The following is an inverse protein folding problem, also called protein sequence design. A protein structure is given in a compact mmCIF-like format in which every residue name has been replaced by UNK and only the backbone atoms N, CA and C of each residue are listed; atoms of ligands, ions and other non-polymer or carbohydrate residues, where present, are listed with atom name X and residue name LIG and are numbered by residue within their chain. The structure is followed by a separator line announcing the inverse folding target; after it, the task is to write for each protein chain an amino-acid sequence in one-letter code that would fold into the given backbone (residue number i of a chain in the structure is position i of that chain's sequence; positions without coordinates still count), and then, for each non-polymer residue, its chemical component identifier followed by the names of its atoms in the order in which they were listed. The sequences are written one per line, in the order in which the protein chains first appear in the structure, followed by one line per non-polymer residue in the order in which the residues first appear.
data_IF_593431336717
#
_entry.id   IF_593431336717
#
_cell.length_a   1.000
_cell.length_b   1.000
_cell.length_c   1.000
_cell.angle_alpha   90.00
_cell.angle_beta   90.00
_cell.angle_gamma   90.00
#
_symmetry.space_group_name_H-M   'P 1'
#
loop_
_entity.id
_entity.type
_entity.pdbx_description
1 polymer ?
#
# COMPACT_ATOMS: atom_id res chain seq x y z
N UNK A 1 9.33 2.01 -23.26
CA UNK A 1 8.33 2.12 -22.51
C UNK A 1 8.53 1.21 -21.66
N UNK A 2 8.13 1.23 -20.60
CA UNK A 2 8.15 0.24 -19.20
C UNK A 2 6.64 -0.18 -19.70
N UNK A 3 6.70 -2.04 -19.99
CA UNK A 3 5.12 -2.90 -20.12
C UNK A 3 4.15 -2.49 -19.25
N UNK A 4 3.29 -1.77 -19.55
CA UNK A 4 1.99 -1.39 -18.67
C UNK A 4 1.22 -2.83 -18.08
N UNK A 5 1.43 -3.36 -16.73
CA UNK A 5 0.96 -4.47 -16.53
C UNK A 5 -0.33 -4.59 -16.45
N UNK A 6 -1.09 -4.44 -18.00
CA UNK A 6 -2.90 -4.66 -17.62
C UNK A 6 -3.32 -5.91 -17.86
N UNK A 7 -2.55 -7.07 -17.84
CA UNK A 7 -2.53 -8.46 -17.85
C UNK A 7 -3.36 -8.75 -15.93
N UNK A 8 -2.63 -8.48 -15.44
CA UNK A 8 -3.22 -8.51 -14.12
C UNK A 8 -4.17 -8.04 -12.79
N UNK A 9 -4.58 -8.45 -12.19
CA UNK A 9 -5.70 -7.86 -11.33
C UNK A 9 -5.47 -6.31 -11.63
N UNK A 10 -6.73 -5.39 -11.42
CA UNK A 10 -6.48 -3.98 -11.15
C UNK A 10 -6.34 -3.93 -9.53
N UNK A 11 -5.50 -3.00 -9.10
CA UNK A 11 -4.87 -2.31 -7.77
C UNK A 11 -4.97 -1.32 -8.33
N UNK A 12 -5.45 -0.40 -7.58
CA UNK A 12 -5.43 1.11 -7.58
C UNK A 12 -5.05 1.53 -5.39
N UNK A 13 -3.41 1.92 -5.20
CA UNK A 13 -3.28 2.56 -4.01
C UNK A 13 -3.69 4.27 -4.01
N UNK A 14 -4.97 4.20 -3.03
CA UNK A 14 -5.25 5.76 -3.00
C UNK A 14 -4.51 6.57 -2.56
N UNK A 15 -4.43 7.87 -2.50
CA UNK A 15 -3.58 8.94 -2.51
C UNK A 15 -4.29 9.93 -1.71
N UNK A 16 -5.31 10.44 -2.31
CA UNK A 16 -6.72 11.36 -1.37
C UNK A 16 -8.04 10.83 -1.63
N UNK A 17 -8.71 11.30 -0.78
CA UNK A 17 -10.22 11.08 -0.98
C UNK A 17 -11.16 12.44 -0.97
N UNK A 18 -11.88 12.35 -1.56
CA UNK A 18 -12.70 13.74 -1.64
C UNK A 18 -14.11 13.14 -1.99
N UNK A 19 -15.20 14.75 -1.58
CA UNK A 19 -16.62 14.18 -1.76
C UNK A 19 -17.08 15.29 -2.65
N UNK A 20 -17.83 14.79 -4.32
CA UNK A 20 -18.14 16.06 -4.72
C UNK A 20 -19.46 16.05 -4.22
N UNK A 21 -20.29 17.33 -4.20
CA UNK A 21 -21.77 16.96 -4.00
C UNK A 21 -22.58 16.75 -5.18
N UNK A 22 -23.37 15.97 -4.63
CA UNK A 22 -24.15 15.23 -6.37
C UNK A 22 -23.69 13.82 -6.59
N UNK A 23 -22.24 13.64 -6.66
CA UNK A 23 -21.78 12.69 -6.95
C UNK A 23 -21.11 11.73 -6.35
N UNK A 24 -20.85 11.80 -4.36
CA UNK A 24 -20.96 11.12 -3.70
C UNK A 24 -19.20 10.94 -3.56
N UNK A 25 -18.42 9.64 -2.80
CA UNK A 25 -17.12 10.08 -2.99
C UNK A 25 -16.18 9.55 -3.84
N UNK A 26 -15.18 10.32 -4.10
CA UNK A 26 -14.29 9.72 -4.87
C UNK A 26 -12.99 9.60 -4.86
N UNK A 27 -12.13 9.16 -5.09
CA UNK A 27 -10.85 8.44 -4.66
C UNK A 27 -9.57 8.60 -5.86
N UNK A 28 -8.58 9.28 -5.32
CA UNK A 28 -7.60 9.61 -6.65
C UNK A 28 -6.51 8.51 -6.18
N UNK A 29 -5.61 8.66 -7.30
CA UNK A 29 -4.43 7.76 -7.29
C UNK A 29 -3.85 7.46 -8.40
N UNK A 30 -3.05 6.64 -8.39
CA UNK A 30 -2.17 5.78 -9.61
C UNK A 30 -2.67 4.35 -9.80
N UNK A 31 -3.11 3.84 -10.90
CA UNK A 31 -3.36 2.56 -11.28
C UNK A 31 -1.66 2.03 -11.41
N UNK A 32 -1.54 0.84 -10.21
CA UNK A 32 -0.32 0.26 -10.31
C UNK A 32 -0.14 -0.99 -11.24
N UNK A 33 -1.44 -1.60 -11.23
CA UNK A 33 -1.78 -2.76 -12.22
C UNK A 33 -3.18 -2.74 -12.63
N UNK A 34 -3.22 -3.49 -13.87
CA UNK A 34 -4.99 -4.07 -14.38
C UNK A 34 -5.68 -2.96 -15.28
N UNK A 35 -6.47 -3.24 -15.29
CA UNK A 35 -7.97 -2.15 -16.20
C UNK A 35 -8.61 -2.06 -15.36
N UNK A 36 -9.27 -1.17 -14.74
CA UNK A 36 -10.80 -0.77 -14.10
C UNK A 36 -11.46 -0.20 -15.13
N UNK A 37 -13.08 -0.72 -15.37
CA UNK A 37 -13.93 0.13 -16.29
C UNK A 37 -14.98 0.52 -15.68
N UNK A 38 -15.95 1.80 -15.96
CA UNK A 38 -17.12 1.73 -15.58
C UNK A 38 -18.22 0.85 -15.33
N UNK A 39 -18.40 0.96 -14.45
CA UNK A 39 -19.59 -0.29 -13.69
C UNK A 39 -18.71 -1.46 -13.38
N UNK A 40 -17.46 -1.34 -13.00
CA UNK A 40 -16.89 -2.47 -12.84
C UNK A 40 -17.47 -2.70 -10.84
N UNK A 41 -17.23 -3.80 -10.20
CA UNK A 41 -16.92 -4.20 -8.84
C UNK A 41 -15.98 -4.26 -8.78
N UNK A 42 -15.32 -3.54 -7.54
CA UNK A 42 -14.16 -3.72 -6.37
C UNK A 42 -14.25 -3.72 -5.36
N UNK A 43 -12.97 -3.99 -5.05
CA UNK A 43 -13.17 -4.50 -3.37
C UNK A 43 -12.07 -2.85 -2.63
N UNK A 44 -12.37 -2.42 -1.71
CA UNK A 44 -11.55 -1.49 -0.69
C UNK A 44 -10.87 -2.06 0.50
N UNK A 45 -9.96 -2.48 0.25
CA UNK A 45 -8.78 -3.42 1.03
C UNK A 45 -8.30 -2.57 1.87
N UNK A 46 -7.80 -2.67 3.35
CA UNK A 46 -7.67 -1.94 4.30
C UNK A 46 -8.50 -1.08 4.67
N UNK A 47 -9.96 -0.67 4.50
CA UNK A 47 -10.86 0.15 4.99
C UNK A 47 -11.24 -0.38 6.67
N UNK A 48 -11.32 0.56 7.25
CA UNK A 48 -12.07 0.26 8.71
C UNK A 48 -13.16 -0.35 8.77
N UNK A 49 -12.97 -1.42 9.68
CA UNK A 49 -14.25 -2.03 9.62
C UNK A 49 -14.64 -3.59 8.82
N UNK A 50 -15.97 -4.26 8.39
CA UNK A 50 -15.54 -4.94 7.61
C UNK A 50 -15.34 -4.59 6.16
N UNK A 51 -14.94 -5.89 5.22
CA UNK A 51 -14.56 -5.56 4.18
C UNK A 51 -15.70 -4.94 3.13
N UNK A 52 -14.97 -3.93 2.46
CA UNK A 52 -15.80 -3.05 1.86
C UNK A 52 -15.80 -3.40 0.26
N UNK A 53 -17.56 -3.37 -0.67
CA UNK A 53 -17.49 -3.39 -1.80
C UNK A 53 -18.02 -2.18 -2.39
N UNK A 54 -17.75 -2.07 -3.75
CA UNK A 54 -18.11 -0.88 -4.56
C UNK A 54 -18.34 -1.42 -5.60
N UNK A 55 -18.93 -0.26 -6.79
CA UNK A 55 -19.45 0.10 -8.12
C UNK A 55 -18.61 1.18 -8.34
N UNK A 56 -17.79 0.97 -9.66
CA UNK A 56 -16.98 1.98 -10.16
C UNK A 56 -18.08 2.69 -11.08
N UNK A 57 -18.66 4.38 -10.41
CA UNK A 57 -19.63 4.59 -11.74
C UNK A 57 -19.08 5.84 -12.26
N UNK A 58 -17.96 6.43 -11.81
CA UNK A 58 -16.73 7.65 -12.77
C UNK A 58 -15.43 6.94 -13.09
N UNK A 59 -15.15 7.27 -14.29
CA UNK A 59 -13.37 7.38 -14.43
C UNK A 59 -12.89 8.47 -14.45
N UNK A 60 -12.28 9.31 -14.10
CA UNK A 60 -12.17 10.56 -14.98
C UNK A 60 -10.58 10.54 -14.41
N UNK A 61 -9.91 11.08 -15.86
CA UNK A 61 -8.31 11.23 -15.99
C UNK A 61 -8.09 13.02 -16.39
N UNK A 62 -7.53 13.78 -15.57
CA UNK A 62 -7.14 15.05 -15.34
C UNK A 62 -8.67 15.71 -16.06
N UNK A 63 -9.56 15.77 -15.31
CA UNK A 63 -10.79 16.46 -15.13
C UNK A 63 -11.91 15.75 -16.47
N UNK A 64 -11.66 14.65 -17.45
CA UNK A 64 -12.09 14.22 -18.33
C UNK A 64 -12.67 13.07 -18.32
N UNK A 65 -14.17 12.86 -18.06
CA UNK A 65 -14.89 11.31 -18.26
C UNK A 65 -14.24 10.23 -19.06
N UNK A 66 -13.62 8.77 -18.54
CA UNK A 66 -13.45 7.95 -18.98
C UNK A 66 -14.13 6.72 -19.24
N UNK A 67 -13.87 6.01 -19.90
CA UNK A 67 -14.68 4.50 -20.01
C UNK A 67 -13.87 4.01 -19.49
N UNK A 68 -12.50 3.12 -19.16
CA UNK A 68 -12.10 3.09 -18.26
C UNK A 68 -10.22 3.53 -18.17
N UNK A 69 -9.28 2.93 -17.23
CA UNK A 69 -8.21 3.31 -16.56
C UNK A 69 -7.35 2.03 -16.42
N UNK A 70 -5.73 2.36 -16.96
CA UNK A 70 -5.53 1.26 -17.01
C UNK A 70 -3.61 1.43 -16.23
N UNK A 71 -2.91 0.68 -15.88
CA UNK A 71 -1.66 0.62 -15.31
C UNK A 71 -0.89 1.76 -15.96
N UNK A 72 -0.20 2.68 -14.94
CA UNK A 72 0.31 4.09 -14.95
C UNK A 72 -1.05 5.41 -15.67
N UNK A 73 -1.79 5.18 -15.95
CA UNK A 73 -2.61 5.80 -15.13
C UNK A 73 -2.99 6.97 -14.12
N UNK A 74 -2.78 7.72 -13.73
CA UNK A 74 -3.52 8.83 -12.77
C UNK A 74 -4.82 8.67 -12.92
N UNK A 75 -6.04 8.69 -11.86
CA UNK A 75 -7.28 8.74 -12.53
C UNK A 75 -8.33 8.72 -10.84
N UNK A 76 -9.37 9.60 -11.31
CA UNK A 76 -10.44 10.26 -9.84
C UNK A 76 -11.87 8.93 -10.44
N UNK A 77 -11.50 7.86 -9.60
CA UNK A 77 -12.96 6.65 -9.32
C UNK A 77 -14.24 7.29 -8.19
N UNK A 78 -15.01 7.06 -9.11
CA UNK A 78 -16.76 7.77 -8.16
C UNK A 78 -17.09 6.22 -7.72
N UNK A 79 -17.35 5.60 -6.43
CA UNK A 79 -17.45 4.62 -5.87
C UNK A 79 -18.96 5.01 -4.99
N UNK A 80 -19.61 3.99 -5.55
CA UNK A 80 -21.06 3.84 -5.22
C UNK A 80 -21.12 3.54 -3.88
N UNK A 81 -21.94 4.27 -2.71
CA UNK A 81 -22.35 3.45 -1.76
C UNK A 81 -21.31 4.03 -0.65
N UNK A 82 -20.20 4.75 -0.70
CA UNK A 82 -19.02 5.01 -0.09
C UNK A 82 -18.60 6.21 0.52
N UNK A 83 -19.17 6.44 1.77
CA UNK A 83 -19.27 7.49 2.60
C UNK A 83 -17.53 8.00 2.86
N UNK A 84 -16.81 9.39 2.59
CA UNK A 84 -16.10 9.72 3.29
C UNK A 84 -14.94 9.31 4.17
N UNK A 85 -15.49 8.54 5.41
CA UNK A 85 -15.32 8.12 6.63
C UNK A 85 -14.71 6.77 6.34
N UNK A 86 -15.19 5.95 5.08
CA UNK A 86 -15.24 4.58 5.22
C UNK A 86 -13.44 4.63 4.76
N UNK A 87 -13.23 5.48 3.69
CA UNK A 87 -12.25 5.52 2.84
C UNK A 87 -11.06 6.88 3.02
N UNK A 88 -9.66 6.22 3.47
CA UNK A 88 -8.73 7.15 3.33
C UNK A 88 -7.39 6.50 2.61
N UNK A 89 -6.68 7.69 2.67
CA UNK A 89 -4.78 7.31 2.20
C UNK A 89 -4.52 6.02 2.84
N UNK A 90 -3.96 4.73 1.50
CA UNK A 90 -3.60 4.06 2.22
C UNK A 90 -4.49 2.60 1.78
N UNK A 91 -5.74 3.09 1.83
CA UNK A 91 -6.91 1.71 1.09
C UNK A 91 -6.65 1.73 -0.39
N UNK A 92 -6.68 0.46 -0.26
CA UNK A 92 -6.19 -0.13 -2.08
C UNK A 92 -7.76 -0.70 -2.14
N UNK A 93 -7.99 -0.13 -4.03
CA UNK A 93 -8.99 0.20 -4.45
C UNK A 93 -8.50 -1.43 -5.76
N UNK A 94 -9.20 -3.13 -5.37
CA UNK A 94 -8.71 -3.87 -6.43
C UNK A 94 -9.66 -4.37 -6.97
N UNK A 95 -9.58 -5.77 -7.59
CA UNK A 95 -10.02 -6.56 -8.56
C UNK A 95 -10.79 -7.45 -7.51
N UNK A 96 -11.95 -7.95 -7.24
CA UNK A 96 -13.16 -8.53 -5.91
C UNK A 96 -12.24 -9.70 -6.05
N UNK A 97 -11.71 -9.93 -4.63
CA UNK A 97 -10.87 -11.05 -4.06
C UNK A 97 -9.03 -11.00 -4.49
N UNK A 98 -9.03 -9.97 -4.91
CA UNK A 98 -7.36 -10.45 -5.52
C UNK A 98 -6.34 -10.16 -4.38
N UNK A 99 -6.50 -9.84 -3.42
CA UNK A 99 -5.32 -9.19 -2.25
C UNK A 99 -6.45 -9.10 -0.98
N UNK A 100 -5.60 -9.99 -0.28
CA UNK A 100 -6.17 -10.13 1.48
C UNK A 100 -5.16 -9.30 2.12
N UNK A 101 -5.49 -8.88 2.81
CA UNK A 101 -4.99 -7.82 4.26
C UNK A 101 -4.03 -8.96 5.03
N UNK A 102 -3.49 -8.42 5.53
CA UNK A 102 -2.33 -9.61 6.19
C UNK A 102 -1.77 -8.44 7.72
N UNK A 103 -1.23 -9.03 8.47
CA UNK A 103 -0.28 -8.28 9.65
C UNK A 103 1.11 -8.77 9.69
N UNK A 104 0.87 -10.36 9.59
CA UNK A 104 2.98 -10.67 9.01
C UNK A 104 3.23 -10.94 8.03
N UNK A 105 4.69 -10.93 7.51
CA UNK A 105 5.34 -11.32 6.76
C UNK A 105 6.85 -11.03 6.79
N UNK A 106 7.70 -12.06 5.97
CA UNK A 106 8.89 -11.71 6.03
C UNK A 106 9.52 -10.90 4.87
N UNK A 107 10.62 -9.62 5.10
CA UNK A 107 11.05 -9.21 4.05
C UNK A 107 12.52 -9.17 4.19
N UNK A 108 13.07 -8.88 3.12
CA UNK A 108 14.69 -8.74 3.24
C UNK A 108 14.79 -6.73 2.91
N UNK A 109 15.61 -6.81 4.24
CA UNK A 109 15.71 -5.42 4.24
C UNK A 109 17.59 -4.67 3.93
N UNK A 110 17.66 -3.23 3.25
CA UNK A 110 18.43 -2.92 3.85
C UNK A 110 18.92 -1.48 4.45
N UNK A 111 19.47 -1.25 5.86
CA UNK A 111 19.59 -0.53 6.90
C UNK A 111 20.40 0.94 6.19
N UNK A 112 19.93 1.98 5.85
CA UNK A 112 20.90 2.97 6.17
C UNK A 112 21.57 3.26 6.60
N UNK A 113 22.91 3.35 6.32
CA UNK A 113 24.31 3.29 7.02
C UNK A 113 23.65 5.44 7.28
N UNK A 114 24.41 5.70 8.66
CA UNK A 114 24.59 7.25 9.03
C UNK A 114 25.18 7.80 8.05
N UNK A 115 26.33 8.07 6.85
CA UNK A 115 25.93 8.76 5.51
C UNK A 115 25.29 8.55 4.82
N UNK A 116 23.87 7.58 5.07
CA UNK A 116 23.25 7.64 3.70
C UNK A 116 21.73 8.54 4.53
N UNK A 117 22.38 8.87 5.84
CA UNK A 117 20.82 9.54 6.50
C UNK A 117 20.06 8.34 7.31
N UNK A 118 20.47 7.26 7.69
CA UNK A 118 20.45 6.35 8.01
C UNK A 118 20.84 6.67 9.81
N UNK A 119 20.45 5.09 10.84
CA UNK A 119 20.63 5.40 12.05
C UNK A 119 21.86 5.65 12.30
N UNK A 120 22.39 5.75 13.42
CA UNK A 120 23.92 5.92 14.07
C UNK A 120 23.98 4.22 15.37
N UNK A 121 22.63 4.30 15.18
CA UNK A 121 22.80 3.03 15.94
C UNK A 121 22.12 2.20 15.56
N UNK A 122 22.17 0.29 16.07
CA UNK A 122 21.70 -1.08 15.58
C UNK A 122 20.14 -0.47 15.95
N UNK A 123 19.59 -1.32 14.92
CA UNK A 123 18.24 -1.87 15.62
C UNK A 123 18.50 -3.11 16.04
N UNK A 124 17.66 -3.41 17.07
CA UNK A 124 17.17 -4.52 17.86
C UNK A 124 15.60 -5.29 17.81
N UNK A 125 15.45 -6.28 18.50
CA UNK A 125 14.61 -7.08 17.74
C UNK A 125 13.14 -6.47 19.01
N UNK A 126 11.88 -6.37 18.48
CA UNK A 126 11.18 -5.50 19.25
C UNK A 126 10.89 -3.68 18.99
N UNK A 127 11.82 -3.30 18.26
CA UNK A 127 11.79 -1.91 17.34
C UNK A 127 10.69 -1.85 16.31
N UNK A 128 10.17 -0.50 17.27
CA UNK A 128 8.50 -0.91 16.36
C UNK A 128 8.49 0.92 15.14
N UNK A 129 9.15 0.86 13.91
CA UNK A 129 8.97 2.05 13.19
C UNK A 129 7.98 1.97 12.44
N UNK A 130 7.92 2.77 11.56
CA UNK A 130 6.63 3.44 10.42
C UNK A 130 7.01 2.34 9.19
N UNK A 131 6.12 1.62 9.21
CA UNK A 131 6.62 1.20 7.42
C UNK A 131 5.55 1.83 6.22
N UNK A 132 6.00 2.67 5.21
CA UNK A 132 5.34 2.81 4.49
C UNK A 132 5.68 1.76 2.93
N UNK A 133 3.53 1.48 2.89
CA UNK A 133 3.38 0.04 2.37
C UNK A 133 2.86 0.74 1.10
N UNK A 134 3.25 1.38 -0.14
CA UNK A 134 2.21 2.05 -1.24
C UNK A 134 2.18 3.58 -0.83
N UNK A 135 0.94 3.73 -0.33
CA UNK A 135 0.33 4.81 0.02
C UNK A 135 -0.44 4.61 1.39
N UNK A 136 0.22 3.69 2.50
CA UNK A 136 -0.25 3.30 3.87
C UNK A 136 1.21 3.45 4.34
N UNK A 137 0.80 4.06 5.76
CA UNK A 137 1.68 4.19 6.78
C UNK A 137 1.07 3.83 8.27
N UNK A 138 2.02 2.62 8.54
CA UNK A 138 1.71 1.48 9.49
C UNK A 138 2.62 1.52 10.59
N UNK A 139 2.59 0.87 11.46
CA UNK A 139 3.69 0.62 12.64
C UNK A 139 3.42 -0.62 12.75
N UNK A 140 4.85 -1.21 12.86
CA UNK A 140 5.63 -2.77 12.50
C UNK A 140 6.56 -3.02 13.54
N UNK A 141 6.61 -4.22 14.22
CA UNK A 141 7.28 -4.99 15.12
C UNK A 141 8.37 -5.52 14.14
N UNK A 142 9.58 -5.70 14.26
CA UNK A 142 10.85 -5.90 13.82
C UNK A 142 11.42 -7.45 14.59
N UNK A 143 11.80 -7.95 13.95
CA UNK A 143 12.24 -9.90 14.65
C UNK A 143 13.33 -9.98 13.73
N UNK A 144 14.60 -9.76 14.16
CA UNK A 144 15.81 -10.10 13.35
C UNK A 144 15.55 -11.73 13.72
N UNK A 145 15.33 -12.57 14.44
CA UNK A 145 15.54 -14.26 14.94
C UNK A 145 17.11 -14.12 15.80
N UNK A 146 17.56 -15.01 15.28
CA UNK A 146 18.83 -15.53 16.69
C UNK A 146 19.81 -14.01 16.44
N UNK A 147 20.14 -13.54 15.63
CA UNK A 147 20.90 -12.18 15.65
C UNK A 147 20.68 -11.24 16.60
N UNK A 148 19.24 -11.19 16.79
CA UNK A 148 18.75 -9.85 17.69
C UNK A 148 18.67 -8.47 17.83
N UNK A 149 19.79 -8.26 16.53
CA UNK A 149 20.55 -6.86 15.96
C UNK A 149 20.46 -7.17 14.51
N UNK A 150 20.41 -6.08 13.52
CA UNK A 150 20.76 -5.48 12.60
C UNK A 150 21.31 -4.09 13.14
N UNK A 151 22.59 -3.77 12.35
CA UNK A 151 23.25 -2.31 12.09
C UNK A 151 23.05 -1.80 10.89
N UNK A 152 23.43 -0.53 11.28
CA UNK A 152 23.45 0.70 9.57
C UNK A 152 24.04 -0.14 8.78
N UNK A 153 23.45 0.06 7.22
CA UNK A 153 24.34 -0.98 6.72
C UNK A 153 24.55 -1.84 5.97
N UNK A 154 24.20 -2.76 6.70
CA UNK A 154 23.48 -4.25 6.74
C UNK A 154 22.26 -4.32 5.37
N UNK A 155 22.33 -5.42 4.79
CA UNK A 155 21.29 -6.26 4.76
C UNK A 155 20.63 -7.30 5.09
N UNK A 156 19.60 -7.41 5.76
CA UNK A 156 19.34 -8.73 6.95
C UNK A 156 17.82 -9.09 6.17
N UNK A 157 17.16 -10.44 6.62
CA UNK A 157 16.45 -10.77 6.88
C UNK A 157 15.15 -10.64 7.62
N UNK A 158 14.39 -10.15 8.06
CA UNK A 158 13.77 -9.93 9.18
C UNK A 158 12.03 -10.65 9.19
N UNK A 159 11.19 -10.78 10.44
CA UNK A 159 10.41 -10.95 10.50
C UNK A 159 9.32 -9.29 10.64
N UNK A 160 8.38 -9.38 10.19
CA UNK A 160 7.77 -8.25 10.38
C UNK A 160 6.14 -8.27 11.06
N UNK A 161 5.87 -7.97 12.00
CA UNK A 161 4.15 -7.60 12.79
C UNK A 161 3.80 -6.23 12.21
N UNK A 162 2.35 -6.47 11.61
CA UNK A 162 2.13 -4.94 11.37
C UNK A 162 1.24 -4.75 12.46
N UNK A 163 0.80 -3.37 13.07
CA UNK A 163 -0.36 -3.27 14.12
C UNK A 163 -1.34 -3.24 13.65
N UNK A 164 -1.88 -3.63 12.38
CA UNK A 164 -3.33 -3.39 11.75
C UNK A 164 -3.12 -4.02 10.37
N UNK A 165 -4.11 -5.32 10.05
CA UNK A 165 -4.25 -5.60 8.44
C UNK A 165 -3.98 -4.92 7.18
N UNK A 166 -3.32 -4.89 6.68
CA UNK A 166 -2.99 -4.24 5.51
C UNK A 166 -2.70 -5.27 3.86
N UNK A 167 -2.91 -4.56 3.21
CA UNK A 167 -2.95 -5.37 1.94
C UNK A 167 -1.46 -5.51 1.69
N UNK A 168 -0.74 -6.65 1.56
CA UNK A 168 0.76 -6.73 1.21
C UNK A 168 0.94 -7.99 0.21
N UNK A 169 1.80 -8.50 -0.02
CA UNK A 169 2.27 -9.19 -1.29
C UNK A 169 3.53 -9.70 -1.31
N UNK A 170 3.96 -10.83 -2.08
CA UNK A 170 5.44 -10.98 -2.16
C UNK A 170 6.04 -10.10 -2.74
N UNK A 171 7.09 -9.41 -3.20
CA UNK A 171 7.83 -8.83 -4.16
C UNK A 171 7.05 -7.35 -4.25
N UNK A 172 6.44 -6.72 -2.79
CA UNK A 172 5.88 -5.37 -2.53
C UNK A 172 7.44 -4.68 -1.86
N UNK A 173 7.78 -3.50 -2.67
CA UNK A 173 8.76 -3.01 -1.78
C UNK A 173 8.18 -1.74 -1.15
N UNK A 174 8.90 -1.45 0.35
CA UNK A 174 8.47 -0.43 0.78
C UNK A 174 9.84 0.25 1.59
N UNK A 175 9.26 1.30 2.30
CA UNK A 175 10.17 2.02 3.22
C UNK A 175 10.17 2.22 4.95
N UNK A 176 11.06 2.28 5.39
CA UNK A 176 11.47 2.51 7.03
C UNK A 176 11.73 3.57 7.29
N UNK A 177 10.65 3.97 8.01
CA UNK A 177 11.19 5.53 8.82
C UNK A 177 11.28 5.68 10.31
N UNK A 178 11.75 6.68 10.54
CA UNK A 178 12.16 6.94 12.19
C UNK A 178 11.59 8.39 12.18
N UNK A 179 10.51 9.30 12.79
CA UNK A 179 10.45 10.39 13.20
C UNK A 179 10.89 11.46 11.68
N UNK A 180 10.15 10.62 10.98
CA UNK A 180 9.68 11.40 9.28
C UNK A 180 10.70 10.86 8.77
N UNK A 181 11.89 10.40 8.93
CA UNK A 181 13.49 10.00 8.16
C UNK A 181 13.28 8.62 7.60
N UNK A 182 13.90 8.32 6.57
CA UNK A 182 13.87 7.29 6.06
C UNK A 182 15.17 6.26 6.91
N UNK A 183 15.00 5.11 7.18
CA UNK A 183 16.39 4.28 8.01
C UNK A 183 16.67 3.40 7.64
N UNK A 184 15.54 2.90 6.23
CA UNK A 184 15.53 1.52 5.71
C UNK A 184 15.10 1.29 4.56
N UNK A 185 15.21 0.13 4.09
CA UNK A 185 14.02 -0.10 2.74
C UNK A 185 14.30 -1.62 2.63
N UNK A 186 13.12 -1.96 2.49
CA UNK A 186 12.85 -3.35 2.01
C UNK A 186 12.02 -4.28 1.08
N UNK A 187 12.35 -5.31 0.81
CA UNK A 187 10.98 -6.12 -0.31
C UNK A 187 9.95 -7.15 0.80
N UNK A 188 9.34 -7.20 0.39
CA UNK A 188 8.36 -8.74 0.91
C UNK A 188 8.77 -9.76 0.70
N UNK A 189 9.59 -10.63 1.23
CA UNK A 189 10.15 -11.99 0.42
C UNK A 189 8.80 -13.24 0.43
N UNK A 190 8.32 -13.21 1.47
CA UNK A 190 6.53 -13.89 2.08
C UNK A 190 5.59 -13.43 2.81
N UNK A 191 4.84 -13.53 2.70
CA UNK A 191 2.99 -13.49 3.34
C UNK A 191 3.42 -13.97 4.17
N UNK A 192 2.73 -14.29 5.56
CA UNK A 192 1.73 -15.34 6.68
C UNK A 192 0.32 -15.48 5.93
N UNK A 193 -0.28 -17.00 5.76
CA UNK A 193 -1.01 -17.12 5.55
C UNK A 193 -2.21 -16.42 6.62
#
# INVERSE_FOLDING_TARGET
MPERYTDAPFLLPVENVMTITGRGTVVTGAVERGVVRLGDKVDLVGAAGEPLSSVVTGVETFGKPMEFAQAGDNVALLLRGIERGQVRRGVIVAAPGSIVPRTGFTARIYLLSAKEGGRRTAMATGYRPQFYLRTADVVGDLDFGPAGVARPGETVDVRVALGRPTPIEAGLGFAIREGGRTVGAGTVTAVDE
#
